data_IF_060358832595
#
_entry.id   IF_060358832595
#
_cell.length_a   1.000
_cell.length_b   1.000
_cell.length_c   1.000
_cell.angle_alpha   90.00
_cell.angle_beta   90.00
_cell.angle_gamma   90.00
#
_symmetry.space_group_name_H-M   'P 1'
#
loop_
_entity.id
_entity.type
_entity.pdbx_description
1 polymer ?
#
# COMPACT_ATOMS: atom_id res chain seq x y z
N UNK A 1 25.32 -63.26 18.67
CA UNK A 1 25.53 -63.29 20.22
C UNK A 1 25.57 -62.32 20.47
N UNK A 2 24.41 -61.75 20.64
CA UNK A 2 22.77 -61.30 21.56
C UNK A 2 23.14 -61.82 23.20
N UNK A 3 23.15 -60.75 23.63
CA UNK A 3 23.11 -60.85 25.20
C UNK A 3 22.30 -60.10 25.78
N UNK A 4 20.99 -60.69 26.10
CA UNK A 4 19.62 -59.96 26.56
C UNK A 4 19.93 -59.69 28.20
N UNK A 5 19.81 -58.50 28.65
CA UNK A 5 19.55 -58.50 30.07
C UNK A 5 18.09 -58.25 30.31
N UNK A 6 17.10 -59.08 31.62
CA UNK A 6 16.07 -58.73 31.43
C UNK A 6 15.70 -57.59 32.11
N UNK A 7 14.02 -57.64 32.41
CA UNK A 7 13.42 -56.68 33.40
C UNK A 7 13.82 -57.57 34.73
N UNK A 8 14.01 -56.36 35.84
CA UNK A 8 13.95 -56.11 37.30
C UNK A 8 12.88 -55.45 38.02
N UNK A 9 11.48 -55.81 38.28
CA UNK A 9 10.26 -55.34 38.32
C UNK A 9 10.08 -55.06 40.17
N UNK A 10 10.63 -53.43 40.86
CA UNK A 10 9.88 -53.54 42.03
C UNK A 10 8.53 -52.57 42.28
N UNK A 11 7.28 -53.41 42.23
CA UNK A 11 6.04 -52.97 42.89
C UNK A 11 6.36 -52.18 44.14
N UNK A 12 5.95 -51.24 45.08
CA UNK A 12 4.50 -50.65 45.28
C UNK A 12 4.71 -49.90 46.44
N UNK A 13 3.78 -48.84 47.14
CA UNK A 13 2.83 -48.23 46.12
C UNK A 13 3.01 -46.89 46.72
N UNK A 14 2.22 -45.15 46.02
CA UNK A 14 2.27 -44.28 46.28
C UNK A 14 0.69 -44.25 46.51
N UNK A 15 0.10 -43.96 48.03
CA UNK A 15 -1.42 -44.11 47.90
C UNK A 15 -1.89 -42.52 47.18
N UNK A 16 -3.57 -43.08 45.97
CA UNK A 16 -4.00 -42.36 46.01
C UNK A 16 -4.69 -41.50 46.82
N UNK A 17 -4.75 -40.03 46.74
CA UNK A 17 -5.83 -39.20 47.49
C UNK A 17 -6.70 -38.81 46.69
N UNK A 18 -7.62 -39.37 46.63
CA UNK A 18 -8.81 -39.30 45.59
C UNK A 18 -9.06 -37.81 45.99
N UNK A 19 -9.13 -36.67 45.49
CA UNK A 19 -9.88 -35.51 45.49
C UNK A 19 -11.29 -36.09 44.69
N UNK A 20 -12.18 -35.81 45.14
CA UNK A 20 -13.93 -35.86 44.27
C UNK A 20 -13.88 -34.35 43.90
N UNK A 21 -13.42 -34.07 42.83
CA UNK A 21 -14.42 -33.07 42.52
C UNK A 21 -15.17 -33.40 41.65
N UNK A 22 -16.32 -33.58 41.70
CA UNK A 22 -17.67 -34.11 41.04
C UNK A 22 -17.47 -32.73 39.52
N UNK A 23 -18.27 -33.77 39.03
CA UNK A 23 -18.71 -33.51 37.45
C UNK A 23 -19.70 -32.83 37.40
N UNK A 24 -19.48 -31.27 37.95
CA UNK A 24 -20.24 -29.91 37.68
C UNK A 24 -20.57 -29.81 35.93
N UNK A 25 -21.56 -30.68 35.27
CA UNK A 25 -21.40 -30.36 33.99
C UNK A 25 -21.58 -28.49 33.53
N UNK A 26 -21.03 -28.02 32.18
CA UNK A 26 -20.55 -26.38 32.10
C UNK A 26 -22.26 -26.47 31.82
N UNK A 27 -22.66 -25.55 33.08
CA UNK A 27 -23.76 -24.74 32.58
C UNK A 27 -23.33 -23.74 31.65
N UNK A 28 -24.17 -23.72 30.55
CA UNK A 28 -23.79 -22.51 29.20
C UNK A 28 -24.47 -21.55 30.14
N UNK A 29 -23.61 -20.29 30.59
CA UNK A 29 -23.54 -19.25 31.01
C UNK A 29 -23.33 -18.22 29.70
N UNK A 30 -24.70 -18.39 28.96
CA UNK A 30 -24.72 -16.62 28.18
C UNK A 30 -23.89 -15.95 28.75
N UNK A 31 -22.81 -15.30 27.54
CA UNK A 31 -22.43 -14.57 28.43
C UNK A 31 -23.55 -13.37 28.59
N UNK A 32 -23.59 -12.75 29.68
CA UNK A 32 -24.42 -11.72 29.84
C UNK A 32 -24.30 -10.47 28.48
N UNK A 33 -25.61 -10.76 28.13
CA UNK A 33 -26.30 -9.43 27.05
C UNK A 33 -26.11 -8.28 28.05
N UNK A 34 -24.74 -7.68 28.35
CA UNK A 34 -25.07 -6.34 28.29
C UNK A 34 -26.05 -5.71 27.50
N UNK A 35 -26.81 -5.68 27.97
CA UNK A 35 -28.06 -4.42 27.25
C UNK A 35 -27.44 -3.37 26.79
N UNK A 36 -26.59 -3.13 25.59
CA UNK A 36 -26.90 -1.73 25.42
C UNK A 36 -27.87 -0.89 25.66
N UNK A 37 -27.32 0.11 26.44
CA UNK A 37 -28.52 1.21 26.27
C UNK A 37 -28.60 1.72 24.92
N UNK A 38 -30.14 1.31 25.22
CA UNK A 38 -30.94 1.69 23.69
C UNK A 38 -30.53 3.12 23.18
N UNK A 39 -29.86 2.90 22.42
CA UNK A 39 -29.17 4.62 21.67
C UNK A 39 -30.66 5.13 21.12
N UNK A 40 -30.94 5.95 21.55
CA UNK A 40 -32.16 7.03 21.72
C UNK A 40 -31.71 7.37 20.39
N UNK A 41 -32.79 6.59 19.02
CA UNK A 41 -32.80 7.64 17.91
C UNK A 41 -32.96 9.12 17.91
N UNK A 42 -32.32 10.06 18.23
CA UNK A 42 -31.45 11.21 17.56
C UNK A 42 -32.31 11.34 16.52
N UNK A 43 -33.52 11.78 16.11
CA UNK A 43 -34.17 12.16 15.27
C UNK A 43 -32.98 13.34 14.62
N UNK A 44 -33.27 12.78 13.41
CA UNK A 44 -32.39 13.73 12.64
C UNK A 44 -33.57 15.17 13.31
N UNK A 45 -32.50 16.84 13.28
CA UNK A 45 -33.48 17.57 12.79
C UNK A 45 -34.08 17.70 11.78
N UNK A 46 -35.31 18.07 11.68
CA UNK A 46 -36.30 18.56 10.66
C UNK A 46 -35.73 19.16 9.51
N UNK A 47 -35.26 18.78 8.49
CA UNK A 47 -34.38 19.13 7.02
C UNK A 47 -35.15 20.40 6.80
N UNK A 48 -34.85 21.98 6.18
CA UNK A 48 -35.28 22.84 6.22
C UNK A 48 -35.65 22.58 4.97
N UNK A 49 -36.81 23.21 4.62
CA UNK A 49 -37.76 22.96 3.13
C UNK A 49 -36.58 23.79 2.34
N UNK A 50 -36.66 22.38 0.84
CA UNK A 50 -35.43 22.52 0.02
C UNK A 50 -35.94 24.30 -1.17
N UNK A 51 -35.08 24.96 -1.52
CA UNK A 51 -35.45 26.03 -1.82
C UNK A 51 -35.49 25.84 -3.40
N UNK A 52 -34.34 25.21 -3.42
CA UNK A 52 -33.87 24.68 -4.92
C UNK A 52 -34.12 23.69 -5.26
N UNK A 53 -35.24 23.40 -6.78
CA UNK A 53 -35.39 22.00 -7.05
C UNK A 53 -34.32 21.08 -7.77
N UNK A 54 -33.92 22.43 -8.38
CA UNK A 54 -32.75 21.87 -9.89
C UNK A 54 -31.67 21.35 -9.33
N UNK A 55 -30.70 22.08 -7.74
CA UNK A 55 -29.81 21.49 -7.64
C UNK A 55 -29.90 20.90 -6.18
N UNK A 56 -30.94 20.80 -5.38
CA UNK A 56 -30.91 20.21 -3.83
C UNK A 56 -30.27 21.33 -3.15
N UNK A 57 -30.10 22.46 -3.32
CA UNK A 57 -29.96 23.32 -2.60
C UNK A 57 -28.41 23.48 -2.28
N UNK A 58 -27.76 22.90 -3.09
CA UNK A 58 -25.89 22.92 -3.19
C UNK A 58 -25.55 24.06 -4.14
N UNK A 59 -26.15 24.92 -4.81
CA UNK A 59 -25.85 26.57 -5.43
C UNK A 59 -25.23 25.68 -6.77
N UNK A 60 -24.37 24.54 -6.94
CA UNK A 60 -24.35 23.72 -8.26
C UNK A 60 -25.09 22.84 -9.21
N UNK A 61 -24.49 22.60 -10.33
CA UNK A 61 -25.47 21.55 -10.95
C UNK A 61 -24.46 20.86 -11.81
N UNK A 62 -24.49 19.83 -12.05
CA UNK A 62 -22.95 18.99 -13.10
C UNK A 62 -23.15 19.40 -14.34
N UNK A 63 -21.65 19.28 -14.84
CA UNK A 63 -21.70 20.03 -16.20
C UNK A 63 -22.80 19.01 -17.43
N UNK A 64 -23.40 19.65 -18.07
CA UNK A 64 -23.98 19.32 -19.01
C UNK A 64 -23.06 18.38 -20.44
N UNK A 65 -21.59 18.65 -20.18
CA UNK A 65 -21.16 18.19 -21.46
C UNK A 65 -20.43 17.03 -20.82
N UNK A 66 -20.75 16.35 -19.27
CA UNK A 66 -20.03 15.40 -18.66
C UNK A 66 -21.34 14.63 -18.49
N UNK A 67 -21.08 13.07 -18.20
CA UNK A 67 -22.08 12.27 -17.32
C UNK A 67 -22.42 12.87 -15.81
N UNK A 68 -23.05 13.25 -14.64
CA UNK A 68 -23.28 13.43 -13.78
C UNK A 68 -22.47 12.90 -13.07
N UNK A 69 -22.47 11.35 -12.54
CA UNK A 69 -21.55 10.57 -12.17
C UNK A 69 -20.45 10.71 -12.09
N UNK A 70 -19.65 11.44 -13.47
CA UNK A 70 -18.44 11.47 -13.69
C UNK A 70 -17.40 12.74 -13.04
N UNK A 71 -18.93 13.72 -13.27
CA UNK A 71 -18.51 15.05 -11.89
C UNK A 71 -18.25 14.84 -10.85
N UNK A 72 -18.73 14.34 -10.08
CA UNK A 72 -18.42 13.81 -8.83
C UNK A 72 -17.27 13.15 -8.69
N UNK A 73 -16.64 12.78 -9.36
CA UNK A 73 -15.69 12.50 -9.14
C UNK A 73 -14.11 13.19 -9.11
N UNK A 74 -14.31 14.22 -9.69
CA UNK A 74 -13.70 15.58 -9.70
C UNK A 74 -14.04 16.43 -8.67
N UNK A 75 -14.45 15.69 -7.74
CA UNK A 75 -14.22 16.40 -6.41
C UNK A 75 -13.57 15.86 -5.62
N UNK A 76 -12.90 14.93 -5.83
CA UNK A 76 -11.93 14.23 -4.96
C UNK A 76 -10.71 14.05 -5.27
N UNK A 77 -10.26 14.83 -6.45
CA UNK A 77 -9.16 15.04 -7.32
C UNK A 77 -8.29 16.77 -7.11
N UNK A 78 -7.52 16.98 -7.40
CA UNK A 78 -7.02 18.52 -7.71
C UNK A 78 -6.87 18.95 -9.05
N UNK A 79 -6.94 17.49 -10.50
CA UNK A 79 -7.00 17.79 -11.25
C UNK A 79 -7.24 16.71 -12.45
N UNK A 80 -8.03 16.59 -12.92
CA UNK A 80 -8.29 15.51 -14.27
C UNK A 80 -7.90 16.28 -15.66
N UNK A 81 -7.19 15.74 -16.26
CA UNK A 81 -6.89 15.89 -17.63
C UNK A 81 -7.81 15.93 -18.52
N UNK A 82 -9.04 14.55 -18.48
CA UNK A 82 -9.80 14.47 -19.23
C UNK A 82 -11.19 15.65 -19.23
N UNK A 83 -11.12 16.07 -18.36
CA UNK A 83 -12.37 17.30 -18.56
C UNK A 83 -11.42 18.61 -18.09
N UNK A 84 -10.07 18.86 -17.93
CA UNK A 84 -9.97 19.92 -17.76
C UNK A 84 -9.62 21.23 -18.92
N UNK A 85 -9.85 20.52 -19.93
CA UNK A 85 -10.30 21.48 -21.15
C UNK A 85 -11.76 21.77 -21.50
N UNK A 86 -12.61 21.45 -20.64
CA UNK A 86 -13.98 21.64 -21.04
C UNK A 86 -14.64 23.19 -20.78
N UNK A 87 -15.27 23.57 -21.75
CA UNK A 87 -15.09 25.28 -22.44
C UNK A 87 -16.13 26.09 -20.85
N UNK A 88 -17.28 24.66 -21.00
CA UNK A 88 -18.56 24.65 -19.98
C UNK A 88 -18.02 24.97 -17.76
N UNK A 89 -17.60 23.95 -18.25
CA UNK A 89 -17.07 23.89 -16.58
C UNK A 89 -15.91 24.43 -16.44
N UNK A 90 -14.87 24.28 -17.30
CA UNK A 90 -13.51 24.66 -16.86
C UNK A 90 -12.80 24.02 -16.20
N UNK A 91 -13.19 22.62 -16.72
CA UNK A 91 -12.84 21.44 -15.97
C UNK A 91 -13.02 21.33 -14.72
N UNK A 92 -13.91 21.78 -13.70
CA UNK A 92 -14.27 21.69 -12.84
C UNK A 92 -15.22 20.70 -12.02
N UNK A 93 -15.98 20.17 -13.30
CA UNK A 93 -17.23 18.94 -13.29
C UNK A 93 -18.72 19.75 -13.13
N UNK A 94 -18.29 20.86 -12.75
CA UNK A 94 -19.40 21.64 -11.94
C UNK A 94 -19.75 23.10 -12.85
N UNK A 95 -20.95 23.70 -12.97
CA UNK A 95 -21.43 24.45 -13.06
C UNK A 95 -22.49 25.38 -11.64
N UNK A 96 -21.95 26.69 -11.88
CA UNK A 96 -23.12 27.66 -11.28
C UNK A 96 -24.87 27.18 -11.12
N UNK A 97 -25.92 27.27 -10.18
CA UNK A 97 -27.17 26.86 -10.75
C UNK A 97 -27.50 28.18 -10.10
N UNK A 98 -27.82 28.95 -11.79
CA UNK A 98 -28.55 30.89 -11.55
C UNK A 98 -29.90 30.41 -11.10
N UNK A 99 -30.41 29.51 -10.44
CA UNK A 99 -31.88 29.87 -9.74
C UNK A 99 -31.76 29.55 -8.53
N UNK A 100 -30.60 29.94 -7.80
CA UNK A 100 -30.33 29.59 -6.07
C UNK A 100 -29.31 30.86 -6.12
N UNK A 101 -28.94 31.08 -6.91
CA UNK A 101 -27.97 32.74 -6.90
C UNK A 101 -26.65 32.12 -5.30
N UNK A 102 -26.16 31.80 -5.36
CA UNK A 102 -25.99 30.99 -3.89
C UNK A 102 -23.95 31.59 -4.63
N UNK A 103 -23.74 32.35 -3.74
CA UNK A 103 -22.44 33.21 -3.74
C UNK A 103 -21.37 32.60 -3.19
N UNK A 104 -21.93 31.29 -2.12
CA UNK A 104 -20.86 30.32 -2.12
C UNK A 104 -20.11 29.44 -2.63
N UNK A 105 -21.51 28.87 -3.17
CA UNK A 105 -21.29 27.88 -4.17
C UNK A 105 -20.50 28.75 -5.61
N UNK A 106 -20.94 29.80 -6.11
CA UNK A 106 -20.12 30.72 -7.30
C UNK A 106 -18.74 30.64 -7.16
N UNK A 107 -18.41 31.01 -5.44
CA UNK A 107 -16.33 31.89 -5.36
C UNK A 107 -15.85 30.28 -5.39
N UNK A 108 -16.72 29.05 -5.26
CA UNK A 108 -15.90 28.06 -4.60
C UNK A 108 -15.64 27.03 -6.10
N UNK A 109 -16.63 27.47 -7.53
CA UNK A 109 -16.67 27.49 -8.42
C UNK A 109 -15.43 27.95 -9.14
N UNK A 110 -15.58 29.30 -8.95
CA UNK A 110 -14.08 30.30 -9.54
C UNK A 110 -12.40 30.04 -8.81
N UNK A 111 -12.61 29.84 -7.32
CA UNK A 111 -11.85 29.13 -6.51
C UNK A 111 -11.18 27.70 -7.19
N UNK A 112 -12.30 26.73 -7.59
CA UNK A 112 -11.82 25.48 -8.13
C UNK A 112 -11.64 25.68 -9.57
N UNK A 113 -11.81 26.57 -10.94
CA UNK A 113 -11.37 26.34 -11.78
C UNK A 113 -9.93 27.20 -11.33
N UNK A 114 -9.52 28.25 -10.64
CA UNK A 114 -8.14 28.59 -10.81
C UNK A 114 -7.16 27.93 -10.20
N UNK A 115 -7.93 26.83 -9.61
CA UNK A 115 -6.93 25.66 -8.66
C UNK A 115 -6.59 24.46 -10.08
N UNK A 116 -7.85 24.40 -10.76
CA UNK A 116 -7.36 23.56 -11.91
C UNK A 116 -6.34 23.99 -12.60
N UNK A 117 -6.38 25.25 -13.80
CA UNK A 117 -5.65 25.93 -14.36
C UNK A 117 -4.36 25.91 -13.92
N UNK A 118 -4.22 26.32 -12.40
CA UNK A 118 -2.65 26.38 -11.77
C UNK A 118 -2.26 24.73 -12.24
N UNK A 119 -2.98 24.24 -11.84
CA UNK A 119 -2.86 22.23 -11.86
C UNK A 119 -2.25 22.10 -13.42
N UNK A 120 -2.86 22.47 -14.04
CA UNK A 120 -2.44 22.37 -15.98
C UNK A 120 -1.47 23.04 -16.20
N UNK A 121 -0.80 23.77 -15.52
CA UNK A 121 0.70 24.49 -15.65
C UNK A 121 1.76 23.64 -15.07
N UNK A 122 0.91 23.41 -13.92
CA UNK A 122 2.26 22.48 -12.91
C UNK A 122 2.78 21.39 -13.59
N UNK A 123 1.75 20.78 -13.85
CA UNK A 123 1.99 19.21 -14.55
C UNK A 123 2.43 19.14 -15.71
N UNK A 124 2.18 20.71 -16.73
CA UNK A 124 3.05 20.30 -17.94
C UNK A 124 4.19 19.66 -18.46
N UNK A 125 5.10 20.04 -17.57
CA UNK A 125 6.69 19.34 -17.93
C UNK A 125 6.32 17.65 -18.28
N UNK A 126 5.29 17.12 -17.70
CA UNK A 126 4.77 15.38 -18.46
C UNK A 126 4.95 15.87 -19.38
N UNK A 127 3.95 16.67 -19.99
CA UNK A 127 3.80 16.66 -21.79
C UNK A 127 4.84 17.07 -22.12
N UNK A 128 5.29 18.19 -22.02
CA UNK A 128 7.06 18.04 -22.22
C UNK A 128 7.68 17.13 -22.64
N UNK A 129 7.96 16.15 -21.78
CA UNK A 129 8.44 15.22 -21.54
C UNK A 129 8.80 14.34 -22.72
N UNK A 130 7.14 13.98 -22.47
CA UNK A 130 6.22 12.88 -23.46
C UNK A 130 6.06 13.83 -24.97
N UNK A 131 6.06 14.49 -25.01
CA UNK A 131 6.35 15.23 -26.32
C UNK A 131 4.27 15.60 -27.10
N UNK A 132 3.98 15.18 -26.05
CA UNK A 132 2.22 15.03 -26.90
C UNK A 132 1.27 15.29 -25.11
N UNK A 133 0.06 15.57 -25.05
CA UNK A 133 -0.55 15.84 -24.26
C UNK A 133 -0.47 14.06 -23.68
N UNK A 134 -0.57 13.96 -22.28
CA UNK A 134 -1.08 12.82 -21.53
C UNK A 134 -2.37 12.84 -20.91
N UNK A 135 -2.96 12.04 -20.81
CA UNK A 135 -4.25 11.35 -19.58
C UNK A 135 -3.18 11.56 -18.49
N UNK A 136 -3.89 12.56 -17.28
CA UNK A 136 -2.76 13.05 -16.23
C UNK A 136 -4.67 13.23 -14.89
N UNK A 137 -3.88 12.73 -13.80
CA UNK A 137 -4.75 13.44 -12.58
C UNK A 137 -3.92 13.71 -11.40
N UNK A 138 -4.35 14.12 -10.56
CA UNK A 138 -3.67 14.89 -9.16
C UNK A 138 -4.26 14.37 -8.09
N UNK A 139 -3.88 13.70 -7.04
CA UNK A 139 -4.94 14.46 -5.62
C UNK A 139 -4.42 14.96 -4.78
N UNK A 140 -4.44 14.64 -3.40
CA UNK A 140 -3.90 15.42 -2.33
C UNK A 140 -2.20 14.70 -2.32
N UNK A 141 -1.81 13.95 -2.32
CA UNK A 141 -0.57 12.93 -2.05
C UNK A 141 -0.14 12.84 -3.73
N UNK A 142 -0.13 12.40 -4.57
CA UNK A 142 -0.34 11.54 -5.89
C UNK A 142 -0.54 12.15 -6.78
N UNK A 143 0.42 12.43 -8.17
CA UNK A 143 0.45 12.59 -9.44
C UNK A 143 0.36 11.38 -9.98
N UNK A 144 -1.05 10.97 -10.89
CA UNK A 144 -0.72 9.74 -11.90
C UNK A 144 -0.93 9.88 -13.03
N UNK A 145 -0.06 9.92 -14.08
CA UNK A 145 -0.60 9.46 -15.45
C UNK A 145 -1.39 7.89 -15.98
N UNK A 146 -2.47 8.21 -16.73
CA UNK A 146 -3.30 6.66 -16.90
C UNK A 146 -3.14 6.74 -18.23
N UNK A 147 -2.69 6.33 -19.32
CA UNK A 147 -2.43 5.93 -20.95
C UNK A 147 -3.12 4.45 -20.78
N UNK A 148 -3.73 3.59 -20.30
CA UNK A 148 -4.61 2.64 -20.45
C UNK A 148 -6.02 2.72 -21.13
N UNK A 149 -6.53 2.40 -21.80
CA UNK A 149 -7.83 2.48 -22.74
C UNK A 149 -9.80 2.09 -21.50
N UNK A 150 -9.75 0.75 -21.58
CA UNK A 150 -10.46 0.26 -21.06
C UNK A 150 -9.56 -0.85 -19.88
N UNK A 151 -10.44 -1.31 -18.80
CA UNK A 151 -9.55 -2.37 -17.99
C UNK A 151 -11.28 -3.36 -17.48
N UNK A 152 -11.00 -4.57 -17.17
CA UNK A 152 -11.98 -5.45 -16.47
C UNK A 152 -11.45 -5.09 -15.20
N UNK A 153 -12.40 -4.78 -14.25
CA UNK A 153 -12.20 -4.34 -12.75
C UNK A 153 -12.91 -5.22 -12.00
N UNK A 154 -13.04 -6.09 -11.47
CA UNK A 154 -14.04 -7.42 -11.22
C UNK A 154 -14.87 -7.58 -12.47
N UNK A 155 -16.33 -7.75 -12.30
CA UNK A 155 -17.45 -7.77 -13.28
C UNK A 155 -17.51 -6.79 -14.38
N UNK A 156 -16.83 -5.30 -13.81
CA UNK A 156 -17.66 -4.71 -14.46
C UNK A 156 -15.76 -3.88 -15.57
N UNK A 157 -16.40 -3.29 -16.91
CA UNK A 157 -15.42 -2.75 -17.68
C UNK A 157 -15.48 -1.23 -17.57
N UNK A 158 -14.55 -0.77 -16.98
CA UNK A 158 -14.25 0.51 -17.01
C UNK A 158 -13.58 1.66 -17.75
N UNK A 159 -13.85 2.56 -17.82
CA UNK A 159 -13.89 4.00 -19.30
C UNK A 159 -12.44 4.23 -18.31
N UNK A 160 -11.36 4.61 -19.10
CA UNK A 160 -10.12 5.39 -19.33
C UNK A 160 -10.33 6.22 -18.16
N UNK A 161 -11.26 7.27 -17.73
CA UNK A 161 -11.59 8.09 -17.68
C UNK A 161 -12.01 7.64 -15.95
N UNK A 162 -13.00 7.05 -15.69
CA UNK A 162 -13.17 6.16 -14.75
C UNK A 162 -11.57 5.58 -13.98
N UNK A 163 -10.83 4.77 -14.60
CA UNK A 163 -9.90 4.26 -14.12
C UNK A 163 -8.65 5.13 -13.35
N UNK A 164 -8.71 6.21 -14.18
CA UNK A 164 -7.70 7.63 -13.52
C UNK A 164 -8.32 7.67 -11.76
N UNK A 165 -9.31 8.05 -12.18
CA UNK A 165 -9.74 8.05 -10.67
C UNK A 165 -9.80 7.22 -9.58
N UNK A 166 -10.44 5.89 -10.46
CA UNK A 166 -9.99 4.88 -9.60
C UNK A 166 -8.91 4.31 -8.86
N UNK A 167 -8.11 4.73 -9.69
CA UNK A 167 -6.08 4.24 -9.39
C UNK A 167 -5.72 5.58 -8.46
N UNK A 168 -6.05 6.68 -8.58
CA UNK A 168 -6.07 7.66 -7.90
C UNK A 168 -6.46 7.73 -5.99
N UNK A 169 -7.88 7.28 -6.33
CA UNK A 169 -8.35 6.69 -4.83
C UNK A 169 -7.44 5.33 -4.41
N UNK A 170 -7.43 4.58 -4.90
CA UNK A 170 -6.48 3.73 -4.36
C UNK A 170 -4.99 3.93 -3.80
N UNK A 171 -4.56 4.50 -4.49
CA UNK A 171 -2.96 5.61 -3.84
C UNK A 171 -3.50 6.21 -3.09
N UNK A 172 -4.38 7.06 -2.77
CA UNK A 172 -4.62 7.60 -1.78
C UNK A 172 -4.73 6.75 -0.29
N UNK A 173 -5.70 5.55 -0.45
CA UNK A 173 -6.07 4.24 -0.12
C UNK A 173 -4.61 3.73 0.84
N UNK A 174 -3.92 3.92 0.02
CA UNK A 174 -2.36 3.01 0.35
C UNK A 174 -1.45 4.52 0.97
N UNK A 175 -1.76 5.71 0.45
CA UNK A 175 -0.97 6.39 1.42
C UNK A 175 -1.54 6.98 2.71
N UNK A 176 -3.25 6.51 3.00
CA UNK A 176 -3.33 6.62 4.60
C UNK A 176 -3.07 5.80 5.46
N UNK A 177 -2.76 4.38 4.41
CA UNK A 177 -2.35 3.07 5.31
C UNK A 177 -1.31 2.72 5.85
N UNK A 178 -0.03 3.62 4.66
CA UNK A 178 1.18 3.67 4.97
C UNK A 178 1.69 4.61 6.48
N UNK A 179 0.49 5.60 6.08
CA UNK A 179 0.93 7.17 7.20
C UNK A 179 0.21 6.54 8.81
N UNK A 180 -0.59 5.68 8.44
CA UNK A 180 -1.09 5.42 9.90
C UNK A 180 -0.31 4.46 10.52
N UNK A 181 0.02 3.22 9.31
CA UNK A 181 0.78 2.29 10.20
C UNK A 181 2.53 2.27 10.53
N UNK A 182 3.11 3.62 9.85
CA UNK A 182 4.25 3.92 10.55
C UNK A 182 3.80 5.59 11.39
N UNK A 183 2.89 5.55 11.51
CA UNK A 183 3.03 7.12 12.30
C UNK A 183 3.35 8.51 11.95
N UNK A 184 3.17 8.66 10.76
CA UNK A 184 3.84 9.21 10.12
C UNK A 184 2.83 10.38 9.45
N UNK A 185 2.97 11.70 9.21
CA UNK A 185 1.98 12.64 8.94
C UNK A 185 2.52 13.36 7.34
N UNK A 186 1.73 14.35 6.96
CA UNK A 186 2.49 14.85 5.48
C UNK A 186 3.43 15.85 5.18
N UNK A 187 3.56 16.27 6.78
CA UNK A 187 4.83 17.18 6.65
C UNK A 187 6.06 16.60 6.64
N UNK A 188 6.28 15.24 6.68
CA UNK A 188 7.23 14.29 6.62
C UNK A 188 7.70 14.36 5.35
N UNK A 189 6.76 14.06 4.49
CA UNK A 189 6.87 13.86 2.68
C UNK A 189 7.53 14.96 2.44
N UNK A 190 9.14 14.76 1.34
CA UNK A 190 9.50 15.72 0.69
C UNK A 190 9.11 16.33 -0.17
N UNK A 191 7.89 15.11 -1.14
CA UNK A 191 7.58 15.25 -2.52
C UNK A 191 6.36 14.74 -3.13
N UNK A 192 5.62 14.68 -3.37
CA UNK A 192 4.37 13.36 -3.98
C UNK A 192 5.43 12.54 -5.07
N UNK A 193 4.58 11.30 -4.59
CA UNK A 193 5.16 10.11 -5.77
C UNK A 193 4.20 10.89 -7.22
N UNK A 194 4.90 10.41 -8.84
CA UNK A 194 4.81 10.29 -9.80
C UNK A 194 4.75 9.25 -9.94
N UNK A 195 3.50 8.52 -10.48
CA UNK A 195 3.28 7.39 -11.13
C UNK A 195 2.83 7.35 -12.48
N UNK A 196 3.18 6.71 -13.42
CA UNK A 196 3.23 6.53 -14.99
C UNK A 196 2.84 5.23 -15.70
N UNK A 197 1.86 5.25 -15.75
CA UNK A 197 1.45 4.08 -16.06
C UNK A 197 0.85 4.22 -17.55
N UNK A 198 1.73 2.99 -18.82
CA UNK A 198 1.31 2.91 -20.05
C UNK A 198 1.00 1.93 -20.69
N UNK A 199 0.49 2.48 -21.71
CA UNK A 199 -0.35 1.01 -22.39
C UNK A 199 0.55 0.37 -23.78
N UNK A 200 1.64 1.64 -23.68
CA UNK A 200 2.46 1.07 -25.17
C UNK A 200 3.96 0.83 -24.51
N UNK A 201 5.01 0.06 -24.79
CA UNK A 201 6.07 -0.09 -24.44
C UNK A 201 6.83 1.33 -24.54
N UNK A 202 6.63 1.75 -25.51
CA UNK A 202 7.14 2.61 -26.42
C UNK A 202 7.50 4.46 -25.46
N UNK A 203 6.23 4.41 -24.94
CA UNK A 203 5.67 5.13 -24.15
C UNK A 203 6.42 5.49 -22.65
N UNK A 204 6.75 4.10 -22.24
CA UNK A 204 7.04 3.79 -20.74
C UNK A 204 8.70 4.09 -21.11
N UNK A 205 9.41 3.41 -22.01
CA UNK A 205 10.79 3.75 -22.42
C UNK A 205 11.09 5.18 -22.34
N UNK A 206 10.73 6.01 -23.50
CA UNK A 206 10.64 7.62 -23.56
C UNK A 206 10.39 8.02 -22.60
N UNK A 207 9.15 7.88 -21.47
CA UNK A 207 9.12 8.49 -20.14
C UNK A 207 10.27 7.91 -18.80
N UNK A 208 10.83 6.56 -18.63
CA UNK A 208 11.88 6.40 -18.40
C UNK A 208 13.11 7.35 -18.69
N UNK A 209 13.69 7.09 -19.34
CA UNK A 209 14.57 8.22 -20.21
C UNK A 209 14.59 9.66 -19.59
N UNK A 210 13.44 10.26 -20.18
CA UNK A 210 13.03 11.37 -20.20
C UNK A 210 12.83 11.94 -18.66
N UNK A 211 12.25 11.33 -17.75
CA UNK A 211 11.80 11.65 -16.08
C UNK A 211 12.73 10.78 -15.26
N UNK A 212 12.91 10.13 -15.44
CA UNK A 212 13.67 8.82 -14.43
C UNK A 212 15.41 9.02 -14.85
N UNK A 213 15.75 9.32 -16.08
CA UNK A 213 17.10 9.02 -16.62
C UNK A 213 17.51 7.40 -16.42
N UNK A 214 16.68 6.25 -16.68
CA UNK A 214 16.68 5.23 -16.61
C UNK A 214 15.96 4.55 -17.68
N UNK A 215 15.87 3.36 -17.99
CA UNK A 215 15.14 2.61 -18.71
C UNK A 215 15.44 0.93 -18.60
N UNK A 216 14.28 -0.11 -18.23
CA UNK A 216 13.75 -1.54 -18.32
C UNK A 216 12.92 -2.07 -19.28
N UNK A 217 13.19 -3.09 -19.41
CA UNK A 217 11.80 -3.83 -19.71
C UNK A 217 10.63 -3.44 -18.51
N UNK A 218 11.00 -4.22 -17.34
CA UNK A 218 10.17 -4.10 -16.16
C UNK A 218 10.13 -2.60 -15.58
N UNK A 219 9.04 -2.11 -14.81
CA UNK A 219 8.87 -0.98 -14.13
C UNK A 219 10.15 -0.70 -13.59
N UNK A 220 10.24 0.78 -14.07
CA UNK A 220 11.53 1.54 -13.27
C UNK A 220 10.76 2.52 -12.32
N UNK A 221 11.97 2.76 -11.00
CA UNK A 221 11.76 3.58 -9.74
C UNK A 221 12.76 4.75 -9.68
N UNK A 222 12.69 5.77 -9.63
CA UNK A 222 13.52 6.74 -8.90
C UNK A 222 13.06 7.34 -7.85
N UNK A 223 14.38 7.01 -7.02
CA UNK A 223 13.89 6.85 -5.23
C UNK A 223 14.38 8.12 -4.71
N UNK A 224 13.90 8.68 -3.88
CA UNK A 224 14.39 9.80 -3.00
C UNK A 224 13.45 10.80 -2.67
N UNK A 225 13.61 12.05 -2.71
CA UNK A 225 12.78 13.18 -2.33
C UNK A 225 11.69 13.84 -3.73
N UNK A 226 12.37 13.01 -4.75
CA UNK A 226 11.10 13.62 -6.19
C UNK A 226 10.83 12.38 -7.04
N UNK A 227 9.88 11.24 -5.86
CA UNK A 227 9.96 9.89 -6.23
C UNK A 227 8.98 9.63 -7.38
N UNK A 228 9.89 9.01 -8.47
CA UNK A 228 9.02 8.46 -9.34
C UNK A 228 8.91 7.25 -10.03
N UNK A 229 7.76 6.61 -10.79
CA UNK A 229 7.62 5.16 -10.92
C UNK A 229 7.01 4.89 -12.30
N UNK A 230 7.70 4.49 -13.22
CA UNK A 230 7.05 4.03 -14.76
C UNK A 230 6.94 3.07 -15.18
N UNK A 231 5.74 2.69 -15.73
CA UNK A 231 5.77 0.96 -16.08
C UNK A 231 4.77 0.95 -17.11
N UNK A 232 4.93 -0.40 -18.20
CA UNK A 232 3.54 -0.68 -19.12
C UNK A 232 2.71 -1.48 -18.57
N UNK A 233 1.50 -1.14 -18.20
CA UNK A 233 0.52 -1.96 -17.77
C UNK A 233 -0.15 -2.46 -18.70
N UNK A 234 0.23 -3.10 -19.81
CA UNK A 234 -0.57 -4.15 -20.66
C UNK A 234 -0.58 -5.39 -20.48
N UNK A 235 -1.51 -6.36 -21.34
CA UNK A 235 -1.46 -7.28 -21.12
C UNK A 235 -0.50 -8.69 -21.16
N UNK A 236 0.45 -7.90 -21.67
CA UNK A 236 1.85 -8.52 -22.08
C UNK A 236 2.67 -8.63 -20.23
N UNK A 237 2.47 -7.20 -19.76
CA UNK A 237 3.00 -7.91 -18.49
C UNK A 237 1.97 -7.76 -17.07
N UNK A 238 1.01 -7.66 -17.19
CA UNK A 238 -0.22 -7.51 -16.32
C UNK A 238 -1.24 -8.14 -17.00
N UNK A 239 -1.75 -9.66 -16.44
CA UNK A 239 -2.84 -10.22 -16.42
C UNK A 239 -3.81 -9.35 -16.36
N UNK A 240 -3.90 -8.90 -15.23
CA UNK A 240 -5.89 -8.32 -15.02
C UNK A 240 -5.48 -7.46 -14.03
N UNK A 241 -6.53 -6.24 -13.73
CA UNK A 241 -6.42 -5.08 -12.70
C UNK A 241 -5.85 -5.55 -11.22
N UNK A 242 -6.23 -6.66 -10.90
CA UNK A 242 -4.98 -7.49 -9.66
C UNK A 242 -3.71 -7.41 -9.45
N UNK A 243 -3.03 -8.00 -11.15
CA UNK A 243 -2.06 -7.83 -11.03
C UNK A 243 -1.23 -6.64 -11.23
N UNK A 244 -1.80 -5.55 -12.08
CA UNK A 244 -1.45 -4.78 -12.50
C UNK A 244 -1.39 -3.32 -10.59
N UNK A 245 -2.77 -4.00 -10.17
CA UNK A 245 -2.79 -3.15 -8.69
C UNK A 245 -1.55 -3.30 -7.61
N UNK A 246 -1.44 -4.49 -7.65
CA UNK A 246 -0.36 -5.01 -6.50
C UNK A 246 1.29 -4.72 -7.39
N UNK A 247 1.30 -4.39 -8.38
CA UNK A 247 2.40 -3.84 -8.83
C UNK A 247 2.79 -2.46 -8.18
N UNK A 248 1.82 -1.86 -8.93
CA UNK A 248 1.71 -0.14 -8.52
C UNK A 248 1.44 -0.18 -6.68
N UNK A 249 0.92 -0.74 -6.13
CA UNK A 249 0.91 -0.84 -4.51
C UNK A 249 2.36 -0.87 -4.22
N UNK A 250 3.10 -2.38 -4.65
CA UNK A 250 4.55 -2.59 -4.35
C UNK A 250 5.24 -1.71 -4.63
N UNK A 251 5.55 -1.07 -5.82
CA UNK A 251 6.61 0.03 -5.97
C UNK A 251 6.18 1.57 -5.82
N UNK A 252 4.32 2.09 -5.36
CA UNK A 252 4.38 3.24 -4.98
C UNK A 252 4.83 3.17 -3.11
N UNK A 253 5.20 2.23 -2.68
CA UNK A 253 5.77 1.77 -1.01
C UNK A 253 6.90 2.22 -1.43
N UNK A 254 7.81 1.86 -1.84
CA UNK A 254 9.10 2.37 -1.95
C UNK A 254 9.23 4.21 -2.23
N UNK A 255 8.54 4.31 -3.28
CA UNK A 255 8.57 5.92 -3.61
C UNK A 255 8.07 6.26 -1.88
N UNK A 256 6.94 6.46 -1.34
CA UNK A 256 6.85 6.25 -0.12
C UNK A 256 7.87 6.41 0.38
N UNK A 257 8.02 5.10 0.92
CA UNK A 257 9.50 5.27 1.93
C UNK A 257 10.74 5.74 1.46
N UNK A 258 11.17 5.98 0.42
CA UNK A 258 11.98 7.01 -0.17
C UNK A 258 11.55 8.02 0.10
N UNK A 259 10.67 9.55 -0.32
CA UNK A 259 10.19 9.95 0.20
C UNK A 259 10.11 10.92 1.84
N UNK A 260 9.82 10.07 2.25
CA UNK A 260 9.20 10.22 3.93
C UNK A 260 10.54 10.84 4.57
N UNK A 261 10.89 11.14 5.54
CA UNK A 261 12.04 12.19 6.06
C UNK A 261 12.57 11.18 6.98
N UNK A 262 13.89 10.94 6.83
CA UNK A 262 14.70 11.55 6.14
C UNK A 262 14.84 11.52 4.07
N UNK A 263 14.76 11.91 2.99
CA UNK A 263 14.33 11.41 1.82
C UNK A 263 15.91 10.71 1.42
N UNK A 264 15.87 9.74 0.98
CA UNK A 264 16.88 8.57 0.20
C UNK A 264 16.44 7.13 0.17
N UNK A 265 17.26 7.04 -0.87
CA UNK A 265 17.01 4.99 -0.92
C UNK A 265 18.08 4.39 -0.25
N UNK A 266 17.36 3.20 0.73
CA UNK A 266 18.18 2.30 1.93
C UNK A 266 18.46 1.39 0.89
N UNK A 267 17.10 1.16 0.14
CA UNK A 267 18.08 -0.34 -0.93
C UNK A 267 19.18 -0.48 -1.21
N UNK A 268 20.01 0.72 -1.72
CA UNK A 268 21.37 -0.37 -1.86
C UNK A 268 22.49 0.46 -0.96
N UNK A 269 21.98 0.47 0.12
CA UNK A 269 23.05 0.81 1.20
C UNK A 269 22.86 0.07 2.25
N UNK A 270 22.41 -1.80 2.28
CA UNK A 270 22.57 -2.40 3.04
C UNK A 270 21.06 -2.82 3.81
N UNK A 271 20.05 -1.67 3.31
CA UNK A 271 18.46 -1.49 3.62
C UNK A 271 17.95 -2.45 2.79
N UNK A 272 17.84 -3.32 2.31
CA UNK A 272 17.34 -3.92 1.29
C UNK A 272 16.30 -4.61 1.85
N UNK A 273 16.60 -5.08 2.61
CA UNK A 273 15.69 -6.05 3.79
C UNK A 273 14.81 -5.15 4.27
N UNK A 274 14.26 -3.90 4.45
CA UNK A 274 13.74 -3.39 4.93
C UNK A 274 12.84 -2.59 3.60
N UNK A 275 13.29 -2.32 2.51
CA UNK A 275 12.94 -1.69 1.19
C UNK A 275 11.96 -2.85 0.50
N UNK A 276 12.45 -3.94 0.34
CA UNK A 276 11.60 -5.02 -0.07
C UNK A 276 10.80 -5.74 0.81
N UNK A 277 11.14 -6.00 2.23
CA UNK A 277 10.45 -6.50 3.28
C UNK A 277 8.77 -5.56 3.28
N UNK A 278 8.74 -4.29 3.12
CA UNK A 278 7.70 -3.01 3.36
C UNK A 278 6.95 -3.06 1.78
N UNK A 279 7.25 -3.17 0.69
CA UNK A 279 6.88 -3.21 0.18
C UNK A 279 5.70 -4.88 -0.54
N UNK A 280 6.52 -5.72 -0.08
CA UNK A 280 5.57 -6.96 -0.39
C UNK A 280 5.06 -7.06 1.22
N UNK A 281 4.98 -6.77 2.25
CA UNK A 281 4.06 -6.24 3.19
C UNK A 281 2.68 -5.98 3.09
N UNK A 282 2.82 -4.91 2.12
CA UNK A 282 1.47 -4.25 1.63
C UNK A 282 0.80 -4.94 1.02
N UNK A 283 1.51 -5.81 -0.34
CA UNK A 283 1.14 -6.89 -0.80
C UNK A 283 0.16 -7.74 -0.19
N UNK A 284 0.97 -8.43 0.96
CA UNK A 284 0.41 -9.70 1.69
C UNK A 284 -0.94 -8.71 2.39
N UNK A 285 -0.48 -7.54 2.93
CA UNK A 285 -2.05 -7.21 3.52
C UNK A 285 -3.55 -6.72 2.47
N UNK A 286 -2.83 -6.78 1.96
CA UNK A 286 -3.87 -5.99 0.44
C UNK A 286 -4.66 -7.46 -0.03
N UNK A 287 -3.79 -8.67 -0.36
CA UNK A 287 -4.06 -10.19 -1.21
C UNK A 287 -3.62 -11.40 -0.42
N UNK A 288 -2.95 -10.97 0.24
CA UNK A 288 -2.75 -12.53 1.11
C UNK A 288 -1.47 -12.80 0.52
N UNK A 289 -1.25 -12.45 -0.23
CA UNK A 289 0.13 -12.94 -1.46
C UNK A 289 1.10 -11.67 -1.86
N UNK A 290 2.56 -12.55 -2.33
CA UNK A 290 3.56 -11.63 -2.45
C UNK A 290 4.14 -11.99 -3.99
N UNK A 291 3.77 -11.58 -5.03
CA UNK A 291 4.49 -12.27 -6.48
C UNK A 291 5.11 -11.21 -7.50
N UNK A 292 5.08 -10.03 -7.05
CA UNK A 292 6.00 -8.99 -7.58
C UNK A 292 7.36 -8.80 -7.64
N UNK A 293 7.94 -9.01 -8.49
CA UNK A 293 9.47 -8.36 -8.46
C UNK A 293 9.73 -7.62 -8.84
N UNK A 294 10.53 -6.66 -8.01
CA UNK A 294 10.80 -5.48 -8.71
C UNK A 294 11.71 -5.84 -10.01
N UNK A 295 12.36 -5.08 -11.20
CA UNK A 295 13.08 -5.25 -12.13
C UNK A 295 15.09 -5.34 -11.56
N UNK A 296 15.43 -5.13 -10.48
CA UNK A 296 16.81 -5.59 -9.43
C UNK A 296 16.66 -6.65 -9.22
N UNK A 297 15.66 -7.49 -8.45
CA UNK A 297 15.07 -8.35 -8.25
C UNK A 297 15.85 -9.63 -9.37
N UNK A 298 16.54 -10.77 -8.63
CA UNK A 298 16.84 -11.72 -9.87
C UNK A 298 15.71 -12.25 -10.11
N UNK A 299 15.22 -12.44 -11.47
CA UNK A 299 14.03 -13.20 -11.88
C UNK A 299 14.48 -14.36 -11.53
N UNK A 300 14.24 -14.93 -10.35
CA UNK A 300 13.81 -16.27 -10.51
C UNK A 300 12.75 -16.89 -10.67
N UNK A 301 12.71 -17.88 -11.99
CA UNK A 301 12.09 -19.15 -12.22
C UNK A 301 10.83 -19.92 -11.30
N UNK A 302 11.38 -19.34 -10.37
CA UNK A 302 10.85 -19.90 -9.01
C UNK A 302 10.41 -19.23 -7.62
N UNK A 303 8.89 -19.79 -7.68
CA UNK A 303 7.91 -18.64 -6.78
C UNK A 303 7.29 -19.54 -5.20
N UNK A 304 7.06 -18.87 -4.56
CA UNK A 304 5.82 -19.47 -3.27
C UNK A 304 4.83 -19.88 -3.45
N UNK A 305 4.28 -21.13 -4.87
CA UNK A 305 3.58 -21.37 -5.35
C UNK A 305 1.88 -20.23 -5.20
N UNK A 306 2.39 -19.38 -5.91
CA UNK A 306 1.69 -18.17 -6.03
C UNK A 306 1.86 -16.91 -5.07
N UNK A 307 2.75 -17.09 -4.66
CA UNK A 307 3.14 -15.92 -3.96
C UNK A 307 2.94 -16.31 -2.25
N UNK A 308 2.64 -17.26 -1.79
CA UNK A 308 2.05 -17.59 -0.32
C UNK A 308 3.21 -17.41 0.50
N UNK A 309 3.69 -16.20 0.54
CA UNK A 309 5.06 -15.91 1.85
C UNK A 309 4.80 -16.45 2.94
N UNK A 310 3.96 -16.28 3.83
CA UNK A 310 3.59 -16.54 5.14
C UNK A 310 3.54 -18.10 5.13
N UNK A 311 3.14 -18.61 4.61
CA UNK A 311 3.36 -20.08 4.62
C UNK A 311 4.59 -20.94 4.15
N UNK A 312 5.36 -20.30 3.25
CA UNK A 312 6.57 -20.84 2.93
C UNK A 312 7.59 -19.71 4.33
N UNK A 313 7.52 -18.90 4.30
CA UNK A 313 8.60 -18.44 6.16
C UNK A 313 8.20 -19.32 6.93
N UNK A 314 6.55 -19.88 7.46
CA UNK A 314 6.43 -20.78 8.80
C UNK A 314 7.29 -22.02 8.45
N UNK A 315 7.16 -22.81 7.24
CA UNK A 315 8.02 -24.04 7.23
C UNK A 315 9.62 -23.92 7.03
N UNK A 316 10.21 -22.70 6.02
CA UNK A 316 11.70 -22.37 6.67
C UNK A 316 11.83 -22.09 8.41
N UNK A 317 11.39 -21.55 8.87
CA UNK A 317 11.47 -21.47 10.41
C UNK A 317 11.38 -22.62 10.77
N UNK A 318 10.60 -23.18 10.57
CA UNK A 318 10.36 -24.86 11.23
C UNK A 318 11.31 -25.76 10.91
N UNK A 319 11.25 -25.99 9.88
CA UNK A 319 12.72 -26.61 9.02
C UNK A 319 14.02 -26.45 9.66
N UNK A 320 14.29 -25.32 10.14
CA UNK A 320 15.35 -24.39 10.30
C UNK A 320 16.05 -23.72 9.41
N UNK A 321 15.72 -23.78 8.11
CA UNK A 321 16.45 -23.34 6.49
C UNK A 321 15.83 -21.97 6.30
N UNK A 322 15.20 -21.02 7.20
CA UNK A 322 15.40 -19.49 7.19
C UNK A 322 16.62 -19.21 6.88
N UNK A 323 16.94 -17.99 5.79
CA UNK A 323 18.40 -17.28 5.99
C UNK A 323 18.79 -16.74 7.08
N UNK A 324 19.86 -16.47 7.69
CA UNK A 324 20.49 -16.16 9.34
C UNK A 324 19.84 -14.82 8.67
N UNK A 325 19.48 -13.78 9.92
CA UNK A 325 18.81 -12.07 10.14
C UNK A 325 20.25 -11.62 9.59
N UNK A 326 21.55 -12.17 10.20
CA UNK A 326 22.52 -11.22 10.21
C UNK A 326 22.95 -11.19 8.89
N UNK A 327 23.09 -11.98 7.90
CA UNK A 327 23.28 -12.19 6.46
C UNK A 327 21.90 -11.11 5.86
N UNK A 328 20.69 -11.56 5.69
CA UNK A 328 19.21 -11.30 5.38
C UNK A 328 19.93 -9.61 5.45
N UNK A 329 20.38 -9.26 6.61
CA UNK A 329 20.40 -7.49 6.86
C UNK A 329 21.68 -6.58 6.66
N UNK A 330 22.69 -7.85 5.62
CA UNK A 330 23.91 -6.57 5.41
C UNK A 330 23.65 -6.86 3.44
N UNK A 331 22.24 -7.54 2.89
CA UNK A 331 21.76 -7.44 1.33
C UNK A 331 21.40 -5.94 1.07
N UNK A 332 22.18 -5.99 0.16
CA UNK A 332 21.25 -4.80 -0.84
C UNK A 332 20.14 -5.30 -1.85
N UNK A 333 19.00 -4.76 -1.98
CA UNK A 333 18.24 -4.78 -3.06
C UNK A 333 18.15 -6.35 -3.99
N UNK A 334 19.40 -5.87 -5.24
CA UNK A 334 19.98 -7.04 -5.82
C UNK A 334 20.26 -7.94 -5.68
N UNK A 335 20.35 -7.84 -4.39
CA UNK A 335 21.76 -9.16 -3.49
C UNK A 335 20.13 -10.31 -3.45
N UNK A 336 19.67 -9.94 -2.43
CA UNK A 336 18.68 -10.87 -2.18
C UNK A 336 17.81 -11.80 -3.07
N UNK A 337 17.46 -12.73 -2.29
CA UNK A 337 17.04 -13.90 -2.95
C UNK A 337 15.79 -14.25 -2.69
N UNK A 338 15.07 -15.11 -3.47
CA UNK A 338 13.73 -15.58 -3.13
C UNK A 338 13.58 -15.84 -1.47
N UNK A 339 13.87 -16.42 -1.29
CA UNK A 339 13.77 -17.00 0.43
C UNK A 339 14.46 -15.34 1.28
N UNK A 340 15.08 -15.18 0.79
CA UNK A 340 15.40 -13.88 1.83
C UNK A 340 14.23 -12.61 1.54
N UNK A 341 13.62 -11.94 0.38
CA UNK A 341 12.97 -11.20 0.17
C UNK A 341 10.93 -11.73 1.49
N UNK A 342 11.14 -13.39 1.17
CA UNK A 342 9.60 -13.66 1.78
C UNK A 342 10.19 -13.53 3.38
N UNK A 343 11.68 -13.77 3.84
CA UNK A 343 11.78 -13.71 5.40
C UNK A 343 11.67 -12.19 5.60
N UNK A 344 12.11 -10.92 4.59
CA UNK A 344 12.13 -9.30 4.93
C UNK A 344 10.60 -8.92 5.17
N UNK A 345 9.55 -9.21 4.20
CA UNK A 345 8.15 -9.24 4.33
C UNK A 345 8.04 -9.15 5.86
N UNK A 346 8.31 -10.73 6.42
CA UNK A 346 7.88 -11.13 7.91
C UNK A 346 8.79 -10.43 8.78
N UNK A 347 10.31 -10.19 9.06
CA UNK A 347 10.91 -9.05 9.46
C UNK A 347 9.80 -7.55 9.45
N UNK A 348 9.58 -7.43 8.12
CA UNK A 348 8.53 -5.96 8.37
C UNK A 348 7.25 -6.25 9.29
N UNK A 349 6.55 -7.28 9.46
CA UNK A 349 5.02 -8.18 9.91
C UNK A 349 5.59 -8.33 11.24
N UNK A 350 6.58 -8.41 11.64
CA UNK A 350 6.69 -8.29 13.30
C UNK A 350 7.23 -6.84 13.57
N UNK A 351 8.47 -6.24 12.79
CA UNK A 351 8.47 -4.72 13.67
C UNK A 351 7.61 -4.34 13.29
N UNK A 352 6.75 -4.28 12.44
CA UNK A 352 5.82 -2.86 12.32
C UNK A 352 4.89 -2.85 13.22
N UNK A 353 4.10 -4.19 13.50
CA UNK A 353 3.17 -4.61 14.61
C UNK A 353 3.35 -4.36 16.10
N UNK A 354 4.92 -4.61 16.39
CA UNK A 354 5.56 -3.97 17.65
C UNK A 354 5.16 -2.54 17.83
N UNK A 355 5.50 -1.61 17.34
CA UNK A 355 5.14 0.24 17.09
C UNK A 355 5.52 0.47 15.45
N UNK A 356 4.64 1.06 15.15
CA UNK A 356 4.69 1.72 13.75
C UNK A 356 5.99 3.14 13.23
N UNK A 357 5.71 3.98 15.13
CA UNK A 357 6.80 4.90 15.37
C UNK A 357 8.32 4.48 15.38
N UNK A 358 8.79 3.62 16.00
CA UNK A 358 9.62 2.83 16.13
C UNK A 358 10.29 2.17 14.75
N UNK A 359 8.99 1.79 13.88
CA UNK A 359 9.55 1.23 12.55
C UNK A 359 10.04 2.36 11.44
N UNK A 360 9.09 3.57 12.13
CA UNK A 360 9.82 4.50 10.85
C UNK A 360 11.06 4.81 11.56
N UNK A 361 11.51 5.29 13.09
CA UNK A 361 12.58 5.80 13.94
C UNK A 361 13.71 4.68 13.11
N UNK A 362 13.51 3.44 12.61
CA UNK A 362 14.79 2.46 12.32
C UNK A 362 14.92 2.43 11.02
N UNK A 363 13.53 2.86 9.61
CA UNK A 363 14.12 3.52 9.01
C UNK A 363 14.69 4.81 8.63
N UNK A 364 14.69 5.94 9.72
CA UNK A 364 15.51 6.79 9.01
C UNK A 364 17.31 6.86 9.96
N UNK A 365 17.57 5.63 10.40
CA UNK A 365 18.70 5.44 10.65
C UNK A 365 19.29 4.55 9.46
N UNK A 366 18.34 3.60 8.99
CA UNK A 366 19.06 2.84 7.87
C UNK A 366 19.65 3.57 6.85
N UNK A 367 18.30 4.77 6.59
CA UNK A 367 19.01 6.05 5.79
C UNK A 367 20.22 6.87 5.83
N UNK A 368 20.54 6.92 7.17
CA UNK A 368 21.79 7.22 7.37
C UNK A 368 23.04 6.74 7.80
N UNK A 369 22.90 5.13 6.97
CA UNK A 369 23.68 4.36 7.27
C UNK A 369 24.64 3.21 8.21
N UNK A 370 23.38 3.72 9.15
CA UNK A 370 23.40 3.31 10.49
C UNK A 370 23.53 1.37 10.06
N UNK A 371 24.78 0.63 10.35
CA UNK A 371 24.51 -0.80 10.48
C UNK A 371 22.85 -0.77 11.12
N UNK A 372 22.23 -2.28 9.96
CA UNK A 372 20.75 -2.82 10.74
C UNK A 372 21.11 -3.64 12.29
N UNK A 373 21.70 -3.59 12.48
CA UNK A 373 22.06 -4.21 13.84
C UNK A 373 22.34 -3.58 14.89
N UNK A 374 23.26 -2.30 14.75
CA UNK A 374 23.32 -1.19 15.63
C UNK A 374 22.03 -0.28 15.71
N UNK A 375 21.27 -0.06 14.50
CA UNK A 375 19.83 0.73 14.70
C UNK A 375 19.06 0.08 15.46
N UNK A 376 18.67 -1.28 14.98
CA UNK A 376 17.66 -2.49 15.86
C UNK A 376 17.85 -2.53 17.30
N UNK A 377 19.48 -2.38 17.89
CA UNK A 377 19.95 -2.88 19.14
C UNK A 377 19.40 -1.36 19.84
N UNK A 378 19.35 -0.01 19.42
CA UNK A 378 19.41 1.20 19.17
C UNK A 378 17.45 1.42 19.49
N UNK A 379 16.68 1.03 18.87
CA UNK A 379 15.47 1.19 18.37
C UNK A 379 14.70 -0.04 18.99
N UNK A 380 14.87 -0.77 18.94
CA UNK A 380 13.84 -2.38 19.11
C UNK A 380 14.56 -2.77 20.57
N UNK A 381 15.99 -2.34 21.18
CA UNK A 381 16.85 -2.97 22.21
C UNK A 381 17.29 -4.59 21.66
N UNK A 382 17.35 -4.89 20.41
CA UNK A 382 17.46 -6.42 20.19
C UNK A 382 18.62 -6.50 19.04
N UNK A 383 19.34 -6.73 19.55
CA UNK A 383 20.58 -7.75 18.33
C UNK A 383 19.95 -8.78 17.97
N UNK A 384 20.69 -8.49 16.26
CA UNK A 384 20.32 -9.37 14.90
C UNK A 384 20.02 -11.22 15.87
N UNK A 385 20.66 -11.55 16.75
CA UNK A 385 20.89 -13.00 17.09
C UNK A 385 19.22 -12.87 17.92
N UNK A 386 19.24 -11.82 18.81
CA UNK A 386 17.81 -11.88 19.77
C UNK A 386 16.81 -11.42 18.87
N UNK A 387 16.60 -11.04 17.77
CA UNK A 387 15.50 -10.33 16.84
C UNK A 387 15.19 -12.03 16.19
N UNK A 388 16.26 -12.44 15.58
CA UNK A 388 15.94 -13.95 15.22
C UNK A 388 15.07 -14.70 16.00
N UNK A 389 15.60 -14.97 17.11
CA UNK A 389 14.87 -15.96 18.23
C UNK A 389 13.38 -15.59 18.55
N UNK A 390 12.97 -14.38 18.36
CA UNK A 390 11.83 -13.93 18.75
C UNK A 390 11.10 -13.73 17.83
N UNK A 391 11.43 -13.54 16.14
CA UNK A 391 10.95 -13.36 15.04
C UNK A 391 10.20 -14.82 14.54
N UNK A 392 11.57 -15.56 14.54
CA UNK A 392 11.02 -16.99 14.81
C UNK A 392 10.04 -17.77 15.73
N UNK A 393 9.78 -17.20 17.23
CA UNK A 393 9.17 -17.68 17.63
C UNK A 393 7.61 -16.83 17.30
N UNK A 394 7.38 -16.16 16.64
CA UNK A 394 5.79 -14.93 15.95
C UNK A 394 5.57 -16.10 15.07
N UNK A 395 6.63 -16.33 14.35
CA UNK A 395 5.48 -16.74 13.26
C UNK A 395 5.64 -18.03 13.03
N UNK A 396 6.54 -19.34 14.27
CA UNK A 396 5.63 -20.20 14.71
C UNK A 396 4.17 -20.42 15.71
N UNK A 397 4.16 -18.97 15.80
CA UNK A 397 2.89 -18.56 16.48
C UNK A 397 1.56 -18.39 15.80
N UNK A 398 2.03 -17.23 14.91
CA UNK A 398 1.03 -16.75 14.01
C UNK A 398 0.80 -17.09 13.14
N UNK A 399 1.75 -17.28 11.99
CA UNK A 399 1.65 -17.75 10.68
C UNK A 399 0.69 -18.72 10.21
N UNK A 400 -0.27 -19.09 8.88
CA UNK A 400 -0.68 -20.33 8.97
C UNK A 400 0.02 -21.71 8.64
N UNK A 401 -0.69 -23.02 9.36
CA UNK A 401 0.12 -23.99 8.61
C UNK A 401 -0.24 -24.97 7.39
N UNK A 402 -0.87 -24.32 6.64
CA UNK A 402 -1.73 -24.93 5.40
C UNK A 402 -2.42 -23.88 4.63
#
# INVERSE_FOLDING_TARGET
MQARWKLGSLLAPLAFLALHLGALAPAELAPPVLALPALAQQQEPPKAPQKCLKCHDQGRLPCSEHPSAECEWELDVLYCSEISGCAVCGGVGWVDCKDCEDAVAEKWLVDRRAKVAARKTALKFIDDAMKREVRKGESAHMVLVWEMEEMKVEKRRLSRHELLHLYLKRLETLYADFSARLQVNEKLFAGKPNIYVWYMPQDHDQCGLSLLEQNAKGGVKLLGPTPRYTICGNKQNFRDDDALHRNIVHSTTHLLLSCVAVPGWMGNIKGGWMDEGLAHWFEDRYWGICDNYCYQEQNSNVDFKGGKFRLAVRRMVAEGKAPPVAEVMQQNVDTLTLPMHAVCMSYVDYLINQDGAKFYALSKKLKAKVPSGDALKEIYGMRPLEFEAVWKAFVLATYPTR
#
